data_IF_930561338483
#
_entry.id   IF_930561338483
#
_cell.length_a   1.000
_cell.length_b   1.000
_cell.length_c   1.000
_cell.angle_alpha   90.00
_cell.angle_beta   90.00
_cell.angle_gamma   90.00
#
_symmetry.space_group_name_H-M   'P 1'
#
loop_
_entity.id
_entity.type
_entity.pdbx_description
1 polymer ?
#
# COMPACT_ATOMS: atom_id res chain seq x y z
N UNK A 1 16.47 12.58 -3.98
CA UNK A 1 16.49 11.76 -2.66
C UNK A 1 17.97 12.06 -2.16
N UNK A 2 18.66 12.88 -2.68
CA UNK A 2 19.92 13.55 -2.61
C UNK A 2 20.13 14.78 -1.23
N UNK A 3 18.85 15.35 -1.57
CA UNK A 3 18.85 16.36 -0.40
C UNK A 3 18.16 16.00 0.96
N UNK A 4 17.60 14.86 1.30
CA UNK A 4 18.19 14.61 2.52
C UNK A 4 19.06 13.51 3.00
N UNK A 5 19.98 12.95 2.35
CA UNK A 5 21.32 12.00 2.04
C UNK A 5 22.50 13.46 2.24
N UNK A 6 22.70 14.54 1.73
CA UNK A 6 22.94 15.67 1.68
C UNK A 6 22.98 16.45 2.98
N UNK A 7 21.70 16.63 3.39
CA UNK A 7 21.33 17.65 4.74
C UNK A 7 21.95 17.01 5.82
N UNK A 8 21.12 15.53 5.71
CA UNK A 8 21.74 14.73 6.91
C UNK A 8 23.57 14.72 7.11
N UNK A 9 24.41 14.49 6.46
CA UNK A 9 25.32 14.70 6.38
C UNK A 9 25.70 15.95 6.32
N UNK A 10 25.33 16.74 6.17
CA UNK A 10 26.18 18.51 6.05
C UNK A 10 25.61 18.59 7.67
N UNK A 11 24.39 18.34 8.39
CA UNK A 11 23.92 18.35 9.73
C UNK A 11 25.45 17.29 10.61
N UNK A 12 25.20 16.35 10.48
CA UNK A 12 26.83 16.13 10.79
C UNK A 12 27.86 16.36 11.12
N UNK A 13 28.29 16.85 10.09
CA UNK A 13 29.74 17.45 9.67
C UNK A 13 29.72 18.67 10.12
N UNK A 14 28.48 19.61 10.33
CA UNK A 14 28.35 21.35 10.78
C UNK A 14 28.55 20.87 12.74
N UNK A 15 28.03 19.81 12.78
CA UNK A 15 27.91 19.57 14.04
C UNK A 15 28.90 19.26 14.80
N UNK A 16 29.70 18.28 14.36
CA UNK A 16 31.25 17.66 14.77
C UNK A 16 32.31 19.03 14.42
N UNK A 17 32.24 20.06 13.59
CA UNK A 17 33.10 21.37 13.96
C UNK A 17 33.19 22.15 14.61
N UNK A 18 31.63 22.60 14.95
CA UNK A 18 31.18 23.45 15.85
C UNK A 18 31.07 23.51 17.56
N UNK A 19 31.28 22.42 17.79
CA UNK A 19 31.44 22.29 19.16
C UNK A 19 30.34 22.38 20.05
N UNK A 20 29.98 22.08 21.80
CA UNK A 20 28.65 22.55 22.08
C UNK A 20 28.67 23.89 22.94
N UNK A 21 29.57 24.87 22.03
CA UNK A 21 28.89 26.51 22.46
C UNK A 21 28.85 26.98 20.84
N UNK A 22 28.45 26.78 19.62
CA UNK A 22 28.00 27.15 18.54
C UNK A 22 27.20 25.49 17.73
N UNK A 23 27.54 25.04 18.36
CA UNK A 23 26.88 23.80 17.80
C UNK A 23 25.83 23.52 16.83
N UNK A 24 25.01 24.09 17.82
CA UNK A 24 23.17 23.76 17.23
C UNK A 24 23.63 24.50 15.99
N UNK A 25 23.86 25.63 15.99
CA UNK A 25 23.61 27.07 14.57
C UNK A 25 24.88 26.30 13.77
N UNK A 26 25.90 25.75 14.12
CA UNK A 26 27.00 25.39 12.84
C UNK A 26 26.41 23.72 12.10
N UNK A 27 25.23 23.07 13.18
CA UNK A 27 24.81 21.92 12.40
C UNK A 27 23.60 22.23 11.49
N UNK A 28 23.04 23.26 11.69
CA UNK A 28 21.93 24.13 11.13
C UNK A 28 22.52 24.62 10.02
N UNK A 29 23.46 25.08 10.30
CA UNK A 29 23.74 25.86 9.14
C UNK A 29 24.58 24.68 7.86
N UNK A 30 25.45 23.93 8.36
CA UNK A 30 25.63 22.13 7.54
C UNK A 30 25.04 21.91 6.86
N UNK A 31 23.57 21.36 7.48
CA UNK A 31 22.22 20.80 6.91
C UNK A 31 21.86 21.92 6.24
N UNK A 32 21.53 23.32 6.38
CA UNK A 32 20.77 24.39 4.88
C UNK A 32 21.95 24.22 3.98
N UNK A 33 23.64 23.87 3.98
CA UNK A 33 24.39 23.97 2.70
C UNK A 33 23.84 22.73 2.05
N UNK A 34 23.61 21.68 2.91
CA UNK A 34 23.82 20.41 2.13
C UNK A 34 22.09 20.14 1.51
N UNK A 35 21.29 20.79 2.27
CA UNK A 35 19.89 20.73 1.58
C UNK A 35 20.13 21.25 0.18
N UNK A 36 20.62 22.68 0.37
CA UNK A 36 20.60 23.78 -1.33
C UNK A 36 21.45 22.45 -1.68
N UNK A 37 22.49 21.74 -1.86
CA UNK A 37 23.47 21.50 -2.68
C UNK A 37 22.72 20.20 -3.15
N UNK A 38 21.76 19.72 -2.16
CA UNK A 38 20.93 18.08 -2.71
C UNK A 38 20.09 18.64 -3.13
N UNK A 39 19.22 19.52 -3.20
CA UNK A 39 18.08 20.18 -3.80
C UNK A 39 18.52 20.56 -5.10
N UNK A 40 19.94 21.07 -5.67
CA UNK A 40 20.30 21.41 -6.91
C UNK A 40 20.67 20.24 -7.56
N UNK A 41 20.89 19.22 -7.17
CA UNK A 41 21.20 17.58 -7.62
C UNK A 41 19.87 16.66 -7.79
N UNK A 42 19.10 16.90 -6.91
CA UNK A 42 18.04 16.54 -7.08
C UNK A 42 17.00 16.97 -8.09
N UNK A 43 17.02 18.17 -8.46
CA UNK A 43 16.38 19.33 -9.41
C UNK A 43 17.08 19.27 -10.68
N UNK A 44 18.30 18.50 -10.76
CA UNK A 44 18.94 18.09 -12.08
C UNK A 44 18.75 16.72 -12.72
N UNK A 45 18.23 15.70 -11.40
CA UNK A 45 18.08 14.50 -11.54
C UNK A 45 16.40 14.35 -12.06
N UNK A 46 15.90 14.91 -11.65
CA UNK A 46 13.96 14.98 -11.82
C UNK A 46 13.68 15.87 -13.08
N UNK A 47 14.91 16.56 -13.40
CA UNK A 47 14.29 17.50 -14.99
C UNK A 47 13.70 18.73 -14.00
N UNK A 48 13.92 19.60 -14.88
CA UNK A 48 13.32 21.02 -13.91
C UNK A 48 11.89 21.41 -14.38
N UNK A 49 11.43 20.92 -14.53
CA UNK A 49 9.56 20.70 -15.01
C UNK A 49 8.80 20.03 -13.96
N UNK A 50 7.99 20.85 -13.17
CA UNK A 50 6.82 20.54 -12.49
C UNK A 50 7.24 19.86 -10.98
N UNK A 51 5.98 20.66 -10.14
CA UNK A 51 5.70 19.34 -8.76
C UNK A 51 5.86 18.11 -9.02
N UNK A 52 6.57 17.06 -7.91
CA UNK A 52 5.86 15.80 -7.57
C UNK A 52 4.68 15.52 -7.62
N UNK A 53 4.35 15.09 -8.33
CA UNK A 53 2.89 14.05 -8.62
C UNK A 53 3.05 13.21 -7.55
N UNK A 54 2.39 13.03 -6.81
CA UNK A 54 2.10 11.29 -5.81
C UNK A 54 1.33 10.32 -7.03
N UNK A 55 2.45 9.55 -7.13
CA UNK A 55 1.84 8.71 -8.27
C UNK A 55 2.51 6.53 -7.61
N UNK A 56 1.47 6.02 -8.09
CA UNK A 56 2.70 4.53 -8.00
C UNK A 56 2.69 3.84 -6.56
N UNK A 57 1.17 5.10 -5.96
CA UNK A 57 1.50 4.15 -4.57
C UNK A 57 1.19 2.47 -4.69
N UNK A 58 2.11 1.65 -3.94
CA UNK A 58 1.54 0.00 -4.25
C UNK A 58 0.73 -0.11 -2.90
N UNK A 59 -0.09 -0.75 -3.59
CA UNK A 59 -1.40 -1.71 -3.10
C UNK A 59 -0.72 -2.86 -2.98
N UNK A 60 -0.71 -3.17 -1.60
CA UNK A 60 -0.36 -4.39 -0.72
C UNK A 60 -1.29 -5.46 -0.44
N UNK A 61 -2.40 -5.17 -0.59
CA UNK A 61 -3.67 -6.21 -0.48
C UNK A 61 -4.69 -5.57 -0.88
N UNK A 62 -4.77 -6.79 -2.31
CA UNK A 62 -5.64 -6.76 -3.43
C UNK A 62 -6.71 -7.37 -3.22
N UNK A 63 -8.03 -7.20 -2.69
CA UNK A 63 -9.49 -7.57 -2.16
C UNK A 63 -10.06 -7.35 -3.70
N UNK A 64 -11.18 -8.29 -3.79
CA UNK A 64 -12.19 -7.98 -4.94
C UNK A 64 -13.44 -7.12 -4.09
N UNK A 65 -13.79 -6.01 -5.01
CA UNK A 65 -14.73 -5.09 -4.30
C UNK A 65 -16.24 -5.54 -5.16
N UNK A 66 -17.18 -5.04 -4.28
CA UNK A 66 -17.94 -4.85 -4.90
C UNK A 66 -19.05 -3.18 -4.45
N UNK A 67 -18.09 -2.40 -4.24
CA UNK A 67 -18.24 -1.24 -4.01
C UNK A 67 -18.46 -0.45 -5.23
N UNK A 68 -19.65 0.82 -4.84
CA UNK A 68 -19.88 1.84 -5.90
C UNK A 68 -18.38 2.83 -6.03
N UNK A 69 -18.58 3.56 -7.07
CA UNK A 69 -17.08 4.47 -7.04
C UNK A 69 -15.58 3.74 -7.42
N UNK A 70 -15.61 2.63 -7.51
CA UNK A 70 -14.30 2.13 -7.92
C UNK A 70 -13.51 2.60 -9.14
N UNK A 71 -12.33 2.97 -8.85
CA UNK A 71 -11.97 3.30 -10.44
C UNK A 71 -11.68 1.96 -11.57
N UNK A 72 -11.77 2.24 -12.92
CA UNK A 72 -11.33 0.75 -14.17
C UNK A 72 -10.19 1.29 -14.19
N UNK A 73 -9.49 0.25 -13.28
CA UNK A 73 -7.64 -0.04 -12.93
C UNK A 73 -7.35 -0.48 -14.91
N UNK A 74 -6.32 -0.31 -15.35
CA UNK A 74 -5.74 -0.44 -16.46
C UNK A 74 -4.12 -1.08 -15.85
N UNK A 75 -3.83 -1.97 -17.06
CA UNK A 75 -2.61 -3.02 -16.64
C UNK A 75 -2.16 -3.15 -18.26
N UNK A 76 -0.46 -3.12 -18.28
CA UNK A 76 -0.34 -3.33 -19.75
C UNK A 76 0.80 -4.42 -19.61
N UNK A 77 0.56 -5.75 -19.61
CA UNK A 77 1.66 -6.88 -19.43
C UNK A 77 0.51 -7.72 -18.56
N UNK A 78 1.65 -8.68 -17.61
CA UNK A 78 1.16 -9.89 -16.93
C UNK A 78 1.26 -9.40 -15.61
N UNK A 79 0.29 -9.27 -14.91
CA UNK A 79 -0.28 -8.46 -13.59
C UNK A 79 -1.49 -9.30 -12.64
N UNK A 80 -1.31 -9.58 -11.51
CA UNK A 80 -2.66 -9.97 -10.98
C UNK A 80 -3.22 -8.65 -10.65
N UNK A 81 -4.63 -8.32 -11.18
CA UNK A 81 -5.86 -8.05 -9.98
C UNK A 81 -6.50 -8.13 -9.14
N UNK A 82 -7.10 -7.54 -7.93
CA UNK A 82 -8.31 -7.60 -7.72
C UNK A 82 -9.78 -8.09 -8.61
N UNK A 83 -9.68 -6.88 -9.00
CA UNK A 83 -11.36 -7.20 -9.69
C UNK A 83 -12.27 -6.71 -8.87
N UNK A 84 -13.27 -6.50 -9.45
CA UNK A 84 -15.01 -6.09 -9.26
C UNK A 84 -16.02 -7.09 -9.53
N UNK A 85 -17.02 -7.75 -7.93
CA UNK A 85 -18.25 -7.92 -8.76
C UNK A 85 -19.11 -6.95 -9.40
N UNK A 86 -19.49 -7.25 -10.72
CA UNK A 86 -20.58 -6.55 -11.47
C UNK A 86 -21.79 -7.22 -11.68
N UNK A 87 -22.81 -7.30 -11.52
CA UNK A 87 -24.00 -7.99 -11.35
C UNK A 87 -23.75 -9.85 -10.94
N UNK A 88 -24.50 -9.95 -9.57
CA UNK A 88 -24.50 -10.79 -9.21
C UNK A 88 -26.29 -11.37 -8.77
N UNK A 89 -26.27 -12.46 -8.59
CA UNK A 89 -28.01 -13.24 -8.15
C UNK A 89 -27.78 -13.14 -6.75
N UNK A 90 -29.00 -13.67 -6.37
CA UNK A 90 -29.42 -14.21 -5.00
C UNK A 90 -28.81 -15.71 -4.78
N UNK A 91 -27.97 -15.74 -3.65
CA UNK A 91 -27.52 -17.32 -3.27
C UNK A 91 -29.14 -18.06 -3.22
N UNK A 92 -28.87 -19.48 -3.94
CA UNK A 92 -29.74 -20.34 -4.42
C UNK A 92 -29.54 -21.59 -3.20
N UNK A 93 -30.19 -21.83 -2.12
CA UNK A 93 -29.86 -22.83 -1.26
C UNK A 93 -30.53 -23.84 -1.63
N UNK A 94 -29.86 -25.22 -1.46
CA UNK A 94 -30.33 -26.91 -1.47
C UNK A 94 -30.12 -26.97 -0.10
N UNK A 95 -31.07 -27.28 0.67
CA UNK A 95 -31.17 -28.66 1.65
C UNK A 95 -31.51 -29.91 0.97
N UNK A 96 -30.69 -30.94 2.01
CA UNK A 96 -30.98 -32.27 1.55
C UNK A 96 -30.69 -32.73 3.31
N UNK A 97 -31.97 -33.53 3.33
CA UNK A 97 -31.77 -34.24 4.74
C UNK A 97 -31.61 -35.49 4.78
N UNK A 98 -31.04 -36.25 5.32
CA UNK A 98 -30.38 -37.38 5.65
C UNK A 98 -30.70 -38.48 6.98
N UNK A 99 -30.92 -39.52 7.27
CA UNK A 99 -31.28 -39.96 8.41
C UNK A 99 -32.69 -41.31 8.38
N UNK A 100 -32.71 -41.70 8.90
CA UNK A 100 -33.24 -43.08 9.30
C UNK A 100 -33.45 -44.32 8.07
N UNK A 101 -32.54 -45.32 8.73
CA UNK A 101 -32.67 -46.85 7.38
C UNK A 101 -33.24 -47.70 7.99
N UNK A 102 -34.40 -48.06 7.58
CA UNK A 102 -35.46 -49.02 7.92
C UNK A 102 -34.18 -50.21 8.40
N UNK A 103 -35.05 -50.45 9.82
CA UNK A 103 -34.37 -51.76 10.22
C UNK A 103 -33.46 -51.89 11.41
N UNK A 104 -32.71 -50.31 11.83
CA UNK A 104 -32.41 -50.18 12.73
C UNK A 104 -32.48 -48.80 13.58
N UNK A 105 -32.18 -48.83 15.23
CA UNK A 105 -32.75 -47.23 15.87
C UNK A 105 -33.38 -46.19 15.24
N UNK A 106 -33.77 -45.43 15.51
CA UNK A 106 -34.11 -44.06 14.70
C UNK A 106 -32.54 -43.19 14.75
N UNK A 107 -32.30 -43.51 13.83
CA UNK A 107 -30.81 -42.65 14.12
C UNK A 107 -31.24 -41.27 13.59
N UNK A 108 -30.23 -40.31 14.47
CA UNK A 108 -30.52 -38.82 14.35
C UNK A 108 -30.61 -37.50 12.57
N UNK A 109 -31.68 -37.21 12.59
CA UNK A 109 -32.10 -37.08 11.20
C UNK A 109 -31.58 -35.46 10.97
N UNK A 110 -30.27 -35.59 9.67
CA UNK A 110 -29.37 -34.37 9.89
C UNK A 110 -29.96 -33.47 8.48
N UNK A 111 -29.94 -32.39 8.92
CA UNK A 111 -29.90 -31.89 7.75
C UNK A 111 -28.75 -30.76 7.68
N UNK A 112 -28.69 -30.97 6.08
CA UNK A 112 -27.55 -30.27 5.45
C UNK A 112 -27.49 -28.86 3.95
N UNK A 113 -27.52 -28.08 4.74
CA UNK A 113 -27.60 -26.61 3.38
C UNK A 113 -26.13 -26.32 2.60
N UNK A 114 -26.64 -25.94 1.67
CA UNK A 114 -25.33 -25.88 0.51
C UNK A 114 -25.87 -24.12 -0.50
N UNK A 115 -24.89 -23.78 -0.63
CA UNK A 115 -25.42 -22.48 -1.37
C UNK A 115 -24.48 -22.51 -2.64
N UNK A 116 -25.25 -21.76 -3.85
CA UNK A 116 -24.47 -21.90 -4.67
C UNK A 116 -24.91 -20.07 -5.76
#
# INVERSE_FOLDING_TARGET
MATIVLSSIGFAAGASVGGAVFGLSSAVIGRAIGATLGRVIDQRIMGAGSQTVETGKVDRFRLTGASEGAPVGQVYGAMRIGGQVIWASRFQEASTTSGGGKGAPSGPKTTSYSYT
#
